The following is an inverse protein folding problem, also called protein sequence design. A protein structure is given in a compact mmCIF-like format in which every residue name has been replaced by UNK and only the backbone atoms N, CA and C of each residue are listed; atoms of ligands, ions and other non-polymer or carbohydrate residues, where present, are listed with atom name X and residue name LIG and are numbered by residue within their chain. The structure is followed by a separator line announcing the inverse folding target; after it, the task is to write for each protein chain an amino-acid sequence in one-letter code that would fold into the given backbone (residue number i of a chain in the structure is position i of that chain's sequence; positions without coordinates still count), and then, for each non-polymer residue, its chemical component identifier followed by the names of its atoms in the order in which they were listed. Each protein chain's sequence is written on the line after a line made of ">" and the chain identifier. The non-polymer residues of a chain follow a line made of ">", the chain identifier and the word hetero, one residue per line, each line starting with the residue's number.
data_IF_661254389612
#
_entry.id   IF_661254389612
#
_cell.length_a   1.000
_cell.length_b   1.000
_cell.length_c   1.000
_cell.angle_alpha   90.00
_cell.angle_beta   90.00
_cell.angle_gamma   90.00
#
_symmetry.space_group_name_H-M   'P 1'
#
loop_
_entity.id
_entity.type
_entity.pdbx_description
1 polymer ?
#
# COMPACT_ATOMS: atom_id res chain seq x y z
N UNK A 1 4.24 11.26 -12.41
CA UNK A 1 4.08 12.41 -11.11
C UNK A 1 3.02 13.27 -11.86
N UNK A 2 2.20 14.09 -11.22
CA UNK A 2 1.77 15.55 -11.80
C UNK A 2 2.74 16.35 -11.48
N UNK A 3 2.50 17.47 -12.88
CA UNK A 3 3.35 18.57 -12.63
C UNK A 3 2.84 19.45 -11.37
N UNK A 4 3.85 20.14 -10.80
CA UNK A 4 3.05 20.91 -9.89
C UNK A 4 2.68 20.40 -8.42
N UNK A 5 2.45 19.24 -8.40
CA UNK A 5 2.26 18.81 -7.30
C UNK A 5 3.21 18.40 -6.14
N UNK A 6 2.75 18.47 -4.58
CA UNK A 6 3.72 18.56 -4.01
C UNK A 6 4.56 17.42 -4.04
N UNK A 7 4.24 16.54 -4.59
CA UNK A 7 5.95 15.35 -4.18
C UNK A 7 6.67 15.87 -5.78
N UNK A 8 6.12 16.32 -6.41
CA UNK A 8 7.14 17.17 -7.62
C UNK A 8 7.97 18.18 -7.38
N UNK A 9 7.12 18.87 -6.52
CA UNK A 9 8.10 20.50 -5.93
C UNK A 9 9.01 19.74 -5.11
N UNK A 10 8.64 18.98 -4.32
CA UNK A 10 9.54 18.11 -3.59
C UNK A 10 10.84 17.42 -4.07
N UNK A 11 10.81 16.76 -5.20
CA UNK A 11 11.96 16.34 -5.62
C UNK A 11 12.54 17.04 -6.53
N UNK A 12 12.05 18.56 -7.25
CA UNK A 12 12.95 19.49 -7.80
C UNK A 12 13.63 20.33 -6.72
N UNK A 13 14.05 20.27 -5.63
CA UNK A 13 14.56 20.94 -4.35
C UNK A 13 15.97 20.39 -4.59
N UNK A 14 16.17 19.13 -4.51
CA UNK A 14 17.47 18.79 -4.70
C UNK A 14 17.83 18.59 -5.56
N UNK A 15 19.26 18.86 -6.05
CA UNK A 15 20.48 19.47 -6.60
C UNK A 15 20.65 17.53 -7.63
N UNK A 16 20.93 17.27 -8.75
CA UNK A 16 21.19 16.52 -9.56
C UNK A 16 22.79 15.53 -8.86
N UNK A 17 22.70 14.83 -8.36
CA UNK A 17 23.81 14.25 -7.99
C UNK A 17 23.39 12.69 -6.89
N UNK A 18 24.71 12.14 -6.26
CA UNK A 18 24.67 10.80 -6.04
C UNK A 18 23.48 10.33 -5.11
N UNK A 19 23.78 10.88 -3.89
CA UNK A 19 23.32 10.74 -2.76
C UNK A 19 21.61 11.93 -2.60
N UNK A 20 21.81 12.53 -3.62
CA UNK A 20 20.72 13.10 -3.77
C UNK A 20 19.12 12.49 -3.62
N UNK A 21 19.45 11.43 -4.62
CA UNK A 21 18.17 10.74 -5.35
C UNK A 21 17.63 9.20 -3.69
N UNK A 22 18.57 9.00 -2.82
CA UNK A 22 18.29 8.47 -1.92
C UNK A 22 17.28 9.34 -1.11
N UNK A 23 18.07 10.47 -1.08
CA UNK A 23 17.60 11.55 0.30
C UNK A 23 15.81 11.66 -0.28
N UNK A 24 15.62 12.06 -1.47
CA UNK A 24 14.75 12.37 -1.94
C UNK A 24 13.38 11.32 -2.00
N UNK A 25 13.83 10.33 -1.92
CA UNK A 25 13.08 9.08 -2.04
C UNK A 25 12.65 8.48 -0.68
N UNK A 26 13.67 8.80 0.53
CA UNK A 26 13.46 9.02 2.15
C UNK A 26 12.62 9.53 2.58
N UNK A 27 12.38 11.20 1.80
CA UNK A 27 12.00 12.33 2.25
C UNK A 27 10.01 11.55 1.52
N UNK A 28 10.32 11.27 0.33
CA UNK A 28 8.76 11.15 -0.11
C UNK A 28 8.21 10.08 0.89
N UNK A 29 8.98 8.80 0.65
CA UNK A 29 8.15 7.87 1.82
C UNK A 29 8.18 8.13 3.09
N UNK A 30 8.92 9.07 3.90
CA UNK A 30 8.27 10.02 5.16
C UNK A 30 6.43 10.51 4.71
N UNK A 31 6.93 11.45 3.80
CA UNK A 31 6.00 12.10 3.50
C UNK A 31 4.64 11.94 2.65
N UNK A 32 4.21 10.73 2.20
CA UNK A 32 3.65 10.45 1.67
C UNK A 32 3.28 8.74 1.61
N UNK A 33 4.25 7.82 2.40
CA UNK A 33 4.23 6.60 1.73
C UNK A 33 3.13 5.89 3.40
N UNK A 34 2.78 7.00 4.21
CA UNK A 34 1.76 6.50 5.34
C UNK A 34 1.64 5.02 5.63
N UNK A 35 2.19 4.66 5.88
CA UNK A 35 1.89 2.75 5.79
C UNK A 35 0.96 2.30 6.23
N UNK A 36 0.78 3.00 7.95
CA UNK A 36 -0.07 2.47 8.21
C UNK A 36 -1.49 2.84 8.14
N UNK A 37 -2.31 4.00 7.08
CA UNK A 37 -3.25 4.14 6.20
C UNK A 37 -3.33 3.10 5.34
N UNK A 38 -2.13 3.20 4.60
CA UNK A 38 -2.52 1.64 3.81
C UNK A 38 -2.69 0.56 4.43
N UNK A 39 -2.06 -0.18 5.38
CA UNK A 39 -2.49 -1.11 6.34
C UNK A 39 -4.14 -0.90 6.36
N UNK A 40 -4.47 0.15 6.83
CA UNK A 40 -6.01 0.32 7.27
C UNK A 40 -7.05 -0.07 6.37
N UNK A 41 -6.41 0.68 4.89
CA UNK A 41 -7.15 0.26 3.85
C UNK A 41 -7.20 -1.36 3.34
N UNK A 42 -6.25 -1.93 3.73
CA UNK A 42 -5.81 -3.20 3.28
C UNK A 42 -6.54 -3.95 4.47
N UNK A 43 -6.82 -4.13 5.36
CA UNK A 43 -7.62 -4.65 6.24
C UNK A 43 -9.07 -4.69 6.18
N UNK A 44 -9.66 -3.05 5.81
CA UNK A 44 -11.12 -2.63 5.41
C UNK A 44 -11.46 -3.65 4.09
N UNK A 45 -10.22 -3.79 3.30
CA UNK A 45 -10.89 -3.69 1.59
C UNK A 45 -10.88 -5.87 2.16
N UNK A 46 -10.00 -6.24 2.72
CA UNK A 46 -10.40 -7.81 3.11
C UNK A 46 -11.80 -7.94 3.76
N UNK A 47 -11.82 -7.08 4.76
CA UNK A 47 -13.81 -6.92 5.22
C UNK A 47 -14.12 -7.16 4.84
N UNK A 48 -14.39 -6.22 3.79
CA UNK A 48 -15.12 -6.22 2.61
C UNK A 48 -15.77 -7.18 1.81
N UNK A 49 -14.67 -7.55 1.12
CA UNK A 49 -14.69 -9.44 0.76
C UNK A 49 -15.09 -10.51 1.05
N UNK A 50 -15.03 -10.35 2.67
CA UNK A 50 -15.19 -11.48 3.35
C UNK A 50 -17.09 -11.30 3.31
N UNK A 51 -17.40 -10.36 4.06
CA UNK A 51 -18.82 -9.96 3.77
C UNK A 51 -19.77 -9.79 2.92
N UNK A 52 -18.90 -9.27 1.81
CA UNK A 52 -19.72 -10.11 0.01
C UNK A 52 -19.37 -11.14 -0.38
N UNK A 53 -18.84 -12.27 0.42
CA UNK A 53 -18.61 -13.36 -0.15
C UNK A 53 -19.95 -14.13 -0.55
N UNK A 54 -21.15 -13.55 0.06
CA UNK A 54 -22.55 -14.46 -0.43
C UNK A 54 -23.28 -14.04 -1.91
N UNK A 55 -22.35 -12.77 -2.94
CA UNK A 55 -22.94 -12.53 -3.68
C UNK A 55 -22.33 -12.58 -4.81
N UNK A 56 -21.41 -13.15 -4.55
CA UNK A 56 -20.46 -13.59 -5.36
C UNK A 56 -20.42 -14.87 -6.27
N UNK A 57 -20.58 -14.70 -7.90
CA UNK A 57 -21.29 -15.64 -8.81
C UNK A 57 -20.14 -16.98 -8.76
N UNK A 58 -20.35 -17.88 -8.87
CA UNK A 58 -19.72 -19.12 -9.05
C UNK A 58 -18.22 -18.86 -9.80
N UNK A 59 -18.38 -18.72 -10.93
CA UNK A 59 -17.73 -18.00 -11.53
C UNK A 59 -16.46 -16.82 -11.46
N UNK A 60 -16.58 -16.24 -10.42
CA UNK A 60 -15.66 -15.79 -9.54
C UNK A 60 -14.59 -15.87 -8.67
N UNK A 61 -14.55 -17.36 -8.44
CA UNK A 61 -13.57 -17.63 -7.32
C UNK A 61 -12.13 -17.39 -7.52
N UNK A 62 -11.70 -17.76 -8.66
CA UNK A 62 -10.08 -17.09 -9.25
C UNK A 62 -9.91 -15.46 -8.78
N UNK A 63 -11.12 -14.68 -9.10
CA UNK A 63 -10.80 -13.01 -9.04
C UNK A 63 -10.47 -13.18 -7.66
N UNK A 64 -11.55 -13.89 -6.53
CA UNK A 64 -11.51 -13.29 -5.20
C UNK A 64 -10.34 -14.03 -4.42
N UNK A 65 -9.58 -15.12 -4.89
CA UNK A 65 -8.73 -15.49 -5.01
C UNK A 65 -7.41 -14.65 -5.22
N UNK A 66 -7.48 -13.98 -6.17
CA UNK A 66 -6.58 -12.79 -6.70
C UNK A 66 -6.22 -11.99 -5.96
N UNK A 67 -7.90 -11.45 -5.62
CA UNK A 67 -8.09 -9.88 -4.64
C UNK A 67 -7.76 -10.76 -2.98
N UNK A 68 -7.91 -11.60 -2.08
CA UNK A 68 -6.94 -12.09 -1.15
C UNK A 68 -6.04 -12.23 -1.23
N UNK A 69 -4.83 -12.72 -2.00
CA UNK A 69 -3.85 -12.97 -2.30
C UNK A 69 -2.97 -12.03 -2.24
N UNK A 70 -3.14 -10.71 -3.33
CA UNK A 70 -3.13 -9.78 -3.30
C UNK A 70 -2.78 -8.25 -1.80
N UNK A 71 -4.24 -8.31 -1.31
CA UNK A 71 -4.38 -7.87 -0.29
C UNK A 71 -3.27 -8.55 1.14
N UNK A 72 -3.15 -10.17 1.09
CA UNK A 72 -2.34 -10.38 2.31
C UNK A 72 -1.07 -10.21 1.84
N UNK A 73 -0.48 -10.11 0.70
CA UNK A 73 0.51 -9.75 0.30
C UNK A 73 0.91 -8.72 0.36
N UNK A 74 0.41 -7.81 0.40
CA UNK A 74 0.52 -6.30 0.24
C UNK A 74 0.50 -6.20 2.21
N UNK A 75 -0.04 -6.65 2.99
CA UNK A 75 0.19 -6.64 4.54
C UNK A 75 1.26 -7.11 4.69
N UNK A 76 1.90 -8.43 4.24
CA UNK A 76 2.69 -8.89 4.62
C UNK A 76 4.30 -7.95 4.43
N UNK A 77 4.23 -7.46 3.27
CA UNK A 77 5.20 -6.21 2.77
C UNK A 77 5.60 -5.41 3.73
N UNK A 78 4.10 -5.23 3.96
CA UNK A 78 4.49 -3.86 5.45
C UNK A 78 4.38 -3.88 6.60
N UNK A 79 5.22 -5.37 7.14
CA UNK A 79 5.28 -6.06 8.34
C UNK A 79 4.38 -6.11 9.01
N UNK A 80 3.01 -6.52 8.61
CA UNK A 80 1.96 -6.94 9.08
C UNK A 80 1.88 -8.53 9.46
N UNK A 81 2.55 -8.68 10.23
CA UNK A 81 3.05 -10.36 10.36
C UNK A 81 1.69 -10.86 11.34
N UNK A 82 1.36 -12.02 11.71
CA UNK A 82 0.50 -12.55 12.71
C UNK A 82 1.25 -12.47 14.44
N UNK A 83 2.49 -12.40 14.54
CA UNK A 83 3.17 -11.63 15.91
C UNK A 83 3.25 -10.23 15.76
N UNK A 84 2.86 -9.64 15.13
CA UNK A 84 2.42 -8.08 15.61
C UNK A 84 0.79 -7.70 16.12
N UNK A 85 0.26 -8.92 15.72
CA UNK A 85 -1.13 -8.77 16.49
C UNK A 85 -1.63 -9.98 17.00
N UNK A 86 -0.34 -11.16 17.51
CA UNK A 86 -1.10 -12.17 18.42
C UNK A 86 -1.24 -11.47 19.99
N UNK A 87 -1.64 -10.88 20.50
CA UNK A 87 -2.21 -10.53 21.88
C UNK A 87 -3.43 -11.70 22.39
#
# INVERSE_FOLDING_TARGET
>A
MEKGSPAAELIKRFPPGGDSYEKALKQLKVRFAREELLIQVYVRDLLALVLQKQNCPKNSLRKLFDQLESKLRSLELLGVTREKYAA
#
